data_IF_562058567732
#
_entry.id   IF_562058567732
#
_cell.length_a   1.000
_cell.length_b   1.000
_cell.length_c   1.000
_cell.angle_alpha   90.00
_cell.angle_beta   90.00
_cell.angle_gamma   90.00
#
_symmetry.space_group_name_H-M   'P 1'
#
loop_
_entity.id
_entity.type
_entity.pdbx_description
1 polymer ?
#
# COMPACT_ATOMS: atom_id res chain seq x y z
N UNK A 1 -22.97 -12.14 -21.33
CA UNK A 1 -21.88 -12.98 -20.57
C UNK A 1 -20.93 -12.29 -20.35
N UNK A 2 -21.04 -10.63 -19.98
CA UNK A 2 -19.69 -9.41 -19.73
C UNK A 2 -19.13 -10.09 -18.87
N UNK A 3 -19.67 -10.67 -17.31
CA UNK A 3 -18.88 -10.98 -16.45
C UNK A 3 -18.02 -11.95 -16.19
N UNK A 4 -18.47 -12.86 -17.00
CA UNK A 4 -17.25 -14.30 -17.51
C UNK A 4 -15.77 -13.72 -17.97
N UNK A 5 -16.25 -12.74 -19.31
CA UNK A 5 -15.52 -12.52 -20.27
C UNK A 5 -14.27 -11.66 -19.57
N UNK A 6 -14.85 -11.24 -18.33
CA UNK A 6 -13.71 -10.04 -17.64
C UNK A 6 -12.70 -10.57 -16.55
N UNK A 7 -13.38 -12.18 -16.67
CA UNK A 7 -12.77 -13.46 -16.03
C UNK A 7 -11.57 -14.10 -16.45
N UNK A 8 -11.83 -14.45 -17.61
CA UNK A 8 -10.71 -14.41 -18.56
C UNK A 8 -9.90 -13.87 -19.64
N UNK A 9 -10.23 -12.63 -19.32
CA UNK A 9 -9.12 -11.52 -20.01
C UNK A 9 -7.61 -11.40 -18.56
N UNK A 10 -7.24 -12.64 -18.54
CA UNK A 10 -5.90 -12.83 -17.99
C UNK A 10 -4.94 -11.04 -17.71
N UNK A 11 -4.68 -10.85 -19.19
CA UNK A 11 -3.91 -9.61 -19.69
C UNK A 11 -4.35 -8.68 -18.35
N UNK A 12 -5.57 -8.02 -19.35
CA UNK A 12 -6.41 -7.06 -17.97
C UNK A 12 -6.26 -7.50 -16.22
N UNK A 13 -6.99 -9.16 -16.06
CA UNK A 13 -6.65 -9.16 -14.47
C UNK A 13 -5.03 -8.86 -14.20
N UNK A 14 -4.20 -9.18 -14.86
CA UNK A 14 -2.70 -9.40 -14.19
C UNK A 14 -2.02 -7.48 -14.21
N UNK A 15 -2.71 -6.38 -15.28
CA UNK A 15 -2.60 -4.85 -14.81
C UNK A 15 -3.13 -4.65 -13.93
N UNK A 16 -4.53 -5.59 -13.74
CA UNK A 16 -5.32 -4.76 -12.33
C UNK A 16 -4.38 -5.31 -10.98
N UNK A 17 -3.87 -6.65 -11.04
CA UNK A 17 -2.84 -7.18 -9.82
C UNK A 17 -1.89 -5.37 -9.77
N UNK A 18 -1.21 -5.54 -11.11
CA UNK A 18 0.06 -4.58 -11.21
C UNK A 18 -0.34 -3.56 -10.67
N UNK A 19 -1.30 -2.74 -11.00
CA UNK A 19 -1.86 -1.56 -10.49
C UNK A 19 -2.45 -1.42 -9.02
N UNK A 20 -2.55 -2.45 -8.39
CA UNK A 20 -2.94 -2.07 -6.54
C UNK A 20 -1.37 -2.04 -6.22
N UNK A 21 0.05 -2.08 -6.31
CA UNK A 21 1.05 -2.44 -5.90
C UNK A 21 1.25 -0.94 -6.14
N UNK A 22 1.13 -0.31 -7.34
CA UNK A 22 1.43 1.34 -7.34
C UNK A 22 0.46 2.21 -5.97
N UNK A 23 -0.39 1.60 -6.17
CA UNK A 23 -1.43 2.10 -5.06
C UNK A 23 -1.10 1.93 -3.51
N UNK A 24 -0.22 0.49 -3.25
CA UNK A 24 0.28 0.46 -2.18
C UNK A 24 1.71 1.72 -1.90
N UNK A 25 2.70 2.22 -2.82
CA UNK A 25 3.18 2.32 -2.68
C UNK A 25 3.10 3.71 -2.53
N UNK A 26 2.31 4.59 -3.86
CA UNK A 26 1.88 6.07 -3.53
C UNK A 26 1.28 6.30 -2.84
N UNK A 27 -0.10 5.49 -1.92
CA UNK A 27 -1.03 6.05 -1.60
C UNK A 27 -0.70 5.60 0.25
N UNK A 28 -0.13 4.66 0.09
CA UNK A 28 0.05 3.61 1.79
C UNK A 28 -0.69 2.60 2.07
N UNK A 29 -1.15 2.14 1.13
CA UNK A 29 -2.58 1.75 0.92
C UNK A 29 -2.11 -0.04 1.07
N UNK A 30 -1.89 -0.66 2.02
CA UNK A 30 -1.68 -2.45 1.95
C UNK A 30 -2.56 -3.31 1.36
N UNK A 31 -1.65 -4.08 0.14
CA UNK A 31 -2.95 -5.25 -0.49
C UNK A 31 -1.65 -6.49 -0.06
N UNK A 32 -2.94 -7.50 0.55
CA UNK A 32 -2.28 -9.00 1.21
C UNK A 32 -3.63 -9.66 0.61
N UNK A 33 -3.33 -10.94 -0.43
CA UNK A 33 -3.68 -11.92 -0.48
C UNK A 33 -4.01 -13.50 -0.09
N UNK A 34 -4.79 -13.54 1.25
CA UNK A 34 -4.87 -15.33 1.89
C UNK A 34 -5.52 -15.79 0.88
N UNK A 35 -4.60 -17.22 0.52
CA UNK A 35 -5.22 -17.65 -0.51
C UNK A 35 -4.91 -19.28 0.45
N UNK A 36 -6.10 -20.18 0.07
CA UNK A 36 -6.15 -21.55 1.08
C UNK A 36 -5.02 -22.52 0.52
N UNK A 37 -4.32 -22.94 1.29
CA UNK A 37 -3.02 -23.96 0.94
C UNK A 37 -3.77 -25.14 1.33
N UNK A 38 -3.81 -26.40 0.57
CA UNK A 38 -3.99 -27.97 0.97
C UNK A 38 -2.90 -28.58 1.00
N UNK A 39 -1.92 -29.19 1.91
CA UNK A 39 -1.17 -30.08 1.70
C UNK A 39 -1.60 -31.03 0.97
N UNK A 40 -0.07 -31.55 -0.03
CA UNK A 40 -0.03 -32.98 -0.23
C UNK A 40 -0.56 -34.20 0.40
N UNK A 41 -1.41 -34.95 -0.10
CA UNK A 41 -1.69 -36.12 0.40
C UNK A 41 -1.72 -37.26 -0.33
N UNK A 42 -0.59 -37.78 -0.64
CA UNK A 42 -0.69 -38.97 -1.36
C UNK A 42 -1.28 -40.01 -0.99
N UNK A 43 -1.26 -41.15 -1.37
CA UNK A 43 -1.63 -41.18 -3.08
C UNK A 43 -2.53 -40.31 -3.93
N UNK A 44 -3.37 -40.11 -3.15
CA UNK A 44 -4.76 -39.29 -3.85
C UNK A 44 -4.29 -37.70 -4.15
N UNK A 45 -3.58 -37.34 -3.65
CA UNK A 45 -3.25 -35.95 -4.25
C UNK A 45 -1.58 -35.72 -3.91
N UNK A 46 -0.47 -35.99 -4.70
CA UNK A 46 0.56 -36.01 -4.58
C UNK A 46 1.72 -34.44 -4.73
N UNK A 47 0.87 -33.23 -5.03
CA UNK A 47 1.22 -32.46 -4.95
C UNK A 47 0.24 -31.48 -3.96
N UNK A 48 0.73 -30.53 -3.55
CA UNK A 48 -0.14 -29.36 -3.11
C UNK A 48 -0.84 -28.08 -4.02
N UNK A 49 -1.94 -28.29 -3.45
CA UNK A 49 -3.36 -27.50 -4.67
C UNK A 49 -3.73 -26.24 -3.38
N UNK A 50 -4.16 -25.66 -4.54
CA UNK A 50 -4.59 -23.98 -4.04
C UNK A 50 -6.32 -23.47 -5.06
N UNK A 51 -6.62 -22.99 -4.70
CA UNK A 51 -8.21 -22.07 -5.17
C UNK A 51 -7.63 -21.73 -6.19
N UNK A 52 -6.64 -20.67 -5.79
CA UNK A 52 -6.25 -19.48 -6.89
C UNK A 52 -5.11 -19.92 -7.66
N UNK A 53 -5.13 -19.24 -8.87
CA UNK A 53 -4.01 -19.48 -9.50
C UNK A 53 -3.07 -17.95 -9.51
N UNK A 54 -1.88 -18.55 -8.62
CA UNK A 54 -0.86 -17.79 -8.04
C UNK A 54 0.25 -17.49 -9.13
N UNK A 55 0.39 -16.10 -8.90
CA UNK A 55 1.31 -15.18 -9.94
C UNK A 55 2.84 -16.43 -9.86
N UNK A 56 4.11 -15.86 -10.87
CA UNK A 56 4.84 -16.65 -10.96
C UNK A 56 5.61 -16.63 -10.21
N UNK A 57 6.83 -17.58 -9.64
CA UNK A 57 7.70 -17.14 -8.21
C UNK A 57 8.46 -15.97 -8.63
N UNK A 58 8.86 -15.75 -9.92
CA UNK A 58 9.93 -14.69 -10.44
C UNK A 58 9.29 -13.54 -10.24
N UNK A 59 7.90 -13.49 -10.08
CA UNK A 59 7.47 -12.43 -9.74
C UNK A 59 7.52 -11.37 -8.94
N UNK A 60 7.98 -10.11 -8.73
CA UNK A 60 8.10 -9.36 -7.67
C UNK A 60 6.47 -9.18 -6.87
N UNK A 61 5.40 -9.67 -7.09
CA UNK A 61 4.26 -9.57 -6.26
C UNK A 61 4.04 -10.88 -5.49
N UNK A 62 4.98 -11.53 -5.75
CA UNK A 62 4.15 -12.90 -4.46
C UNK A 62 4.19 -13.10 -3.43
N UNK A 63 5.18 -12.08 -2.72
CA UNK A 63 5.01 -11.42 -1.76
C UNK A 63 4.31 -11.17 -1.29
N UNK A 64 3.44 -10.73 -1.47
CA UNK A 64 1.82 -10.32 -1.50
C UNK A 64 0.63 -11.25 -0.87
N UNK A 65 1.26 -12.50 -1.81
CA UNK A 65 0.23 -14.16 -1.66
C UNK A 65 0.49 -14.30 -0.39
N UNK A 66 -0.22 -14.82 0.35
CA UNK A 66 -0.29 -15.58 2.04
C UNK A 66 -0.82 -16.01 2.19
N UNK A 67 -0.02 -17.84 2.31
CA UNK A 67 -0.62 -19.01 2.47
C UNK A 67 -1.54 -18.84 3.40
N UNK A 68 -2.64 -19.59 3.72
CA UNK A 68 -3.30 -20.00 4.57
C UNK A 68 -4.12 -21.56 4.90
N UNK A 69 -3.24 -22.18 5.79
CA UNK A 69 -3.20 -23.88 5.43
C UNK A 69 -4.79 -24.22 5.84
N UNK A 70 -4.86 -25.28 5.07
CA UNK A 70 -6.25 -25.80 5.93
C UNK A 70 -6.46 -27.29 5.46
N UNK A 71 -6.32 -27.86 6.54
CA UNK A 71 -6.12 -29.88 6.59
C UNK A 71 -7.36 -30.24 6.30
N UNK A 72 -8.16 -29.37 6.54
CA UNK A 72 -9.83 -30.56 7.03
C UNK A 72 -10.77 -30.64 5.81
N UNK A 73 -10.09 -29.31 4.96
CA UNK A 73 -11.12 -29.28 3.47
C UNK A 73 -10.92 -30.68 2.54
N UNK A 74 -11.77 -30.99 2.07
CA UNK A 74 -11.49 -32.16 1.20
C UNK A 74 -10.92 -31.56 -0.13
N UNK A 75 -11.44 -30.22 -0.49
CA UNK A 75 -11.14 -30.01 -1.78
C UNK A 75 -11.00 -27.77 -1.68
N UNK A 76 -10.47 -27.93 -3.01
CA UNK A 76 -10.30 -25.89 -3.08
C UNK A 76 -11.32 -25.63 -2.86
N UNK A 77 -12.31 -25.44 -3.29
CA UNK A 77 -13.75 -25.13 -3.05
C UNK A 77 -14.13 -24.76 -1.83
N UNK A 78 -14.27 -26.25 -1.25
CA UNK A 78 -14.52 -26.15 0.04
C UNK A 78 -13.79 -25.47 1.13
N UNK A 79 -12.51 -25.57 0.97
CA UNK A 79 -11.69 -24.75 1.44
C UNK A 79 -11.56 -23.45 1.25
N UNK A 80 -11.58 -23.02 0.23
CA UNK A 80 -11.84 -21.13 -0.10
C UNK A 80 -13.21 -20.49 0.52
N UNK A 81 -14.39 -21.65 0.27
CA UNK A 81 -15.38 -21.32 0.69
C UNK A 81 -15.89 -20.92 2.41
N UNK A 82 -15.14 -21.91 2.86
CA UNK A 82 -14.97 -22.15 4.44
C UNK A 82 -13.78 -21.29 5.35
N UNK A 83 -12.80 -20.64 4.57
CA UNK A 83 -11.72 -20.54 4.82
C UNK A 83 -11.81 -19.58 6.17
N UNK A 84 -12.72 -18.88 6.57
CA UNK A 84 -12.99 -17.77 7.67
C UNK A 84 -14.05 -18.34 8.82
N UNK A 85 -13.99 -19.70 8.53
CA UNK A 85 -14.62 -20.66 9.78
C UNK A 85 -13.93 -21.40 10.63
N UNK A 86 -13.55 -21.10 12.21
CA UNK A 86 -12.57 -22.52 12.93
C UNK A 86 -13.20 -23.22 12.63
N UNK A 87 -14.43 -23.84 12.34
CA UNK A 87 -14.99 -25.12 11.84
C UNK A 87 -14.35 -25.97 10.95
N UNK A 88 -14.26 -25.58 9.90
CA UNK A 88 -13.78 -25.89 8.49
C UNK A 88 -12.57 -25.16 8.11
N UNK A 89 -11.67 -24.77 8.92
CA UNK A 89 -10.19 -24.01 8.73
C UNK A 89 -9.40 -24.37 9.58
N UNK A 90 -8.49 -25.25 10.11
CA UNK A 90 -7.68 -25.56 10.98
C UNK A 90 -6.53 -24.40 11.30
N UNK A 91 -6.09 -23.46 9.99
CA UNK A 91 -5.52 -22.70 10.55
C UNK A 91 -6.27 -21.20 10.48
N UNK A 92 -7.85 -21.29 10.99
CA UNK A 92 -8.69 -19.81 11.27
C UNK A 92 -8.00 -18.85 12.13
N UNK A 93 -7.32 -19.42 13.46
CA UNK A 93 -6.43 -18.87 14.15
C UNK A 93 -5.24 -17.70 13.57
N UNK A 94 -4.83 -18.67 13.21
CA UNK A 94 -3.04 -18.02 12.38
C UNK A 94 -3.47 -17.02 11.36
N UNK A 95 -4.86 -17.52 10.64
CA UNK A 95 -5.11 -16.54 9.48
C UNK A 95 -5.31 -15.35 10.36
N UNK A 96 -6.22 -15.06 11.27
CA UNK A 96 -6.61 -14.27 11.77
C UNK A 96 -5.63 -13.20 12.77
N UNK A 97 -4.44 -14.22 13.54
CA UNK A 97 -3.24 -13.48 13.97
C UNK A 97 -2.39 -13.03 13.01
N UNK A 98 -2.08 -13.36 11.89
CA UNK A 98 -1.48 -12.71 10.82
C UNK A 98 -2.09 -11.64 10.50
N UNK A 99 -3.64 -11.87 10.07
CA UNK A 99 -4.27 -10.11 9.61
C UNK A 99 -4.28 -9.37 11.05
N UNK A 100 -4.39 -9.23 11.86
CA UNK A 100 -4.03 -8.24 13.15
C UNK A 100 -2.39 -7.65 13.16
N UNK A 101 -1.28 -8.60 13.05
CA UNK A 101 0.11 -8.68 12.47
C UNK A 101 0.02 -7.43 11.67
N UNK A 102 -0.54 -7.69 9.89
CA UNK A 102 -0.27 -6.97 9.17
C UNK A 102 -1.12 -5.34 9.05
N UNK A 103 -2.25 -5.13 9.99
CA UNK A 103 -3.01 -4.20 10.75
C UNK A 103 -1.94 -3.32 11.07
N UNK A 104 -1.22 -4.04 11.81
CA UNK A 104 -0.65 -3.64 13.38
C UNK A 104 0.66 -2.51 12.55
N UNK A 105 0.99 -3.33 11.64
CA UNK A 105 2.50 -2.90 10.80
C UNK A 105 1.76 -1.85 10.00
N UNK A 106 0.60 -1.74 9.24
CA UNK A 106 -0.24 -0.54 8.49
C UNK A 106 -0.36 0.84 9.69
N UNK A 107 -0.50 0.03 10.60
CA UNK A 107 -0.85 1.42 11.20
C UNK A 107 0.54 2.21 12.14
N UNK A 108 1.48 1.33 12.52
CA UNK A 108 2.65 1.67 12.81
C UNK A 108 3.80 2.95 10.97
N UNK A 109 3.66 1.79 10.21
CA UNK A 109 4.39 2.94 9.58
C UNK A 109 3.79 4.18 8.73
N UNK A 110 1.95 3.92 9.54
CA UNK A 110 1.25 5.48 9.15
C UNK A 110 1.73 6.61 10.12
N UNK A 111 1.81 6.15 11.38
CA UNK A 111 1.95 7.12 12.56
C UNK A 111 3.44 7.43 12.51
N UNK A 112 4.16 6.78 11.69
CA UNK A 112 6.09 7.47 11.87
C UNK A 112 6.28 8.05 9.94
N UNK A 113 5.31 7.72 8.99
CA UNK A 113 5.28 9.20 8.11
C UNK A 113 4.82 10.21 8.27
N UNK A 114 3.88 10.46 9.67
CA UNK A 114 3.08 11.93 10.31
C UNK A 114 4.54 12.74 11.00
N UNK A 115 5.03 12.08 11.68
CA UNK A 115 5.91 12.34 12.65
C UNK A 115 7.18 12.88 11.67
N UNK A 116 8.02 12.35 10.73
CA UNK A 116 8.79 12.32 9.62
C UNK A 116 8.33 13.71 8.80
N UNK A 117 7.15 13.96 8.16
CA UNK A 117 6.47 14.98 7.79
C UNK A 117 6.56 16.70 8.58
N UNK A 118 5.84 16.00 9.98
CA UNK A 118 5.80 17.25 10.63
C UNK A 118 7.36 18.06 11.17
N UNK A 119 8.02 17.02 11.04
CA UNK A 119 9.87 17.10 11.46
C UNK A 119 10.36 18.07 10.50
N UNK A 120 10.22 17.43 9.29
CA UNK A 120 10.52 17.99 7.86
C UNK A 120 9.83 19.10 7.38
N UNK A 121 8.47 19.81 8.00
CA UNK A 121 7.97 21.23 7.96
C UNK A 121 8.42 21.73 8.71
N UNK A 122 8.70 21.58 10.08
CA UNK A 122 8.97 22.46 11.43
C UNK A 122 10.78 23.11 10.68
N UNK A 123 11.61 22.01 10.17
CA UNK A 123 12.98 21.87 9.41
C UNK A 123 12.55 23.09 8.59
N UNK A 124 12.06 22.94 7.47
CA UNK A 124 11.81 23.93 6.67
C UNK A 124 11.52 25.69 7.26
N UNK A 125 10.35 25.57 8.28
CA UNK A 125 10.32 26.92 8.18
C UNK A 125 10.95 27.57 9.35
N UNK A 126 11.77 26.58 10.02
CA UNK A 126 13.07 27.52 10.94
C UNK A 126 13.88 27.94 10.22
N UNK A 127 14.42 27.17 8.72
CA UNK A 127 15.23 27.86 8.26
C UNK A 127 14.66 29.32 7.35
N UNK A 128 13.35 29.14 6.90
CA UNK A 128 12.58 30.36 6.00
C UNK A 128 12.71 31.84 6.78
N UNK A 129 12.61 31.69 8.58
CA UNK A 129 12.47 32.42 9.74
C UNK A 129 14.12 33.02 9.59
N UNK A 130 15.07 32.53 9.52
CA UNK A 130 16.77 32.50 9.49
C UNK A 130 16.98 33.52 8.34
N UNK A 131 16.12 33.61 7.16
CA UNK A 131 17.07 34.27 6.07
C UNK A 131 16.06 35.91 6.05
N UNK A 132 15.53 36.38 6.64
CA UNK A 132 15.05 37.32 6.06
C UNK A 132 16.30 38.69 7.18
N UNK A 133 16.80 39.07 5.47
CA UNK A 133 17.31 40.31 6.12
C UNK A 133 16.39 41.14 6.79
N UNK A 134 16.94 42.03 7.83
CA UNK A 134 16.24 43.58 8.47
C UNK A 134 16.78 44.44 7.27
N UNK A 135 15.51 44.61 6.75
CA UNK A 135 16.31 46.15 5.74
C UNK A 135 14.96 47.27 6.57
N UNK A 136 15.54 48.14 7.05
CA UNK A 136 14.71 49.08 7.40
C UNK A 136 13.81 50.44 6.44
N UNK A 137 13.08 50.67 6.39
CA UNK A 137 12.24 52.24 5.86
C UNK A 137 11.36 52.49 6.88
N UNK A 138 11.32 53.94 6.19
CA UNK A 138 11.46 55.15 5.17
C UNK A 138 11.54 56.28 6.50
N UNK A 139 12.59 57.35 5.79
CA UNK A 139 12.17 58.77 5.51
C UNK A 139 13.35 59.70 5.12
N UNK A 140 12.85 60.81 3.95
CA UNK A 140 12.54 61.66 4.02
C UNK A 140 13.23 62.77 3.51
N UNK A 141 12.53 64.11 2.82
CA UNK A 141 12.86 64.80 1.75
C UNK A 141 13.00 65.00 0.30
N UNK A 142 11.86 65.47 -0.13
CA UNK A 142 11.99 65.64 -1.58
C UNK A 142 12.82 66.95 -1.75
N UNK A 143 13.06 66.88 -3.12
CA UNK A 143 13.49 68.24 -4.17
C UNK A 143 13.03 68.83 -5.13
N UNK A 144 11.87 69.54 -5.58
CA UNK A 144 11.80 69.96 -7.06
C UNK A 144 12.71 71.42 -6.79
N UNK A 145 12.99 71.33 -8.18
CA UNK A 145 13.51 72.28 -8.34
C UNK A 145 13.37 72.82 -10.39
N UNK A 146 12.52 73.68 -10.22
CA UNK A 146 12.04 73.94 -11.43
C UNK A 146 12.81 75.26 -12.01
N UNK A 147 13.43 75.12 -13.63
CA UNK A 147 13.36 76.16 -14.66
C UNK A 147 14.88 77.57 -14.18
N UNK A 148 15.42 77.66 -15.38
CA UNK A 148 16.10 78.30 -16.19
C UNK A 148 15.36 79.48 -16.15
N UNK A 149 16.78 80.65 -16.81
CA UNK A 149 16.41 81.90 -17.01
C UNK A 149 18.13 82.29 -17.76
N UNK A 150 18.46 82.05 -18.55
CA UNK A 150 19.60 82.82 -19.23
C UNK A 150 19.51 83.66 -20.62
N UNK A 151 19.47 84.85 -20.57
CA UNK A 151 19.42 85.59 -21.18
C UNK A 151 18.60 85.76 -22.62
#
# INVERSE_FOLDING_TARGET
MKYVGTLWDEDKLRRRVESLFEIEDKMGVMFRTFFTYLPSKPPVHPSARTFIVLPKASSPFISHFLQAPNTLAGDETEAHTGMFDGKTNDGYYELGLLTAQLIREVMFDSRNKLTEDESNVTRHRSAEDSAKPADSTPADAASEQLVDITS
#
